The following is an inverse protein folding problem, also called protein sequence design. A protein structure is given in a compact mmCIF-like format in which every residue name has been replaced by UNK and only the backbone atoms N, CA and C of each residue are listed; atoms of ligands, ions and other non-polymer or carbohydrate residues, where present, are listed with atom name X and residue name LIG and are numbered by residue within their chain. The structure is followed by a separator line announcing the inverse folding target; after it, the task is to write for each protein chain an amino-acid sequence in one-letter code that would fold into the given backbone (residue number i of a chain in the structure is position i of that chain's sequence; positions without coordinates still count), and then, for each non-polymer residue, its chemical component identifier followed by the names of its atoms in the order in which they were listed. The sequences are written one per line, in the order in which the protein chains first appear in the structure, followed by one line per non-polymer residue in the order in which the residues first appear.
data_IF_927624004961
#
_entry.id   IF_927624004961
#
_cell.length_a   1.000
_cell.length_b   1.000
_cell.length_c   1.000
_cell.angle_alpha   90.00
_cell.angle_beta   90.00
_cell.angle_gamma   90.00
#
_symmetry.space_group_name_H-M   'P 1'
#
loop_
_entity.id
_entity.type
_entity.pdbx_description
1 polymer ?
#
# COMPACT_ATOMS: atom_id res chain seq x y z
N UNK A 1 -12.91 -7.77 -13.89
CA UNK A 1 -13.69 -6.23 -13.56
C UNK A 1 -14.41 -6.05 -12.59
N UNK A 2 -15.93 -7.20 -12.40
CA UNK A 2 -16.36 -7.30 -11.41
C UNK A 2 -15.80 -7.30 -9.75
N UNK A 3 -14.90 -7.92 -9.98
CA UNK A 3 -14.08 -8.46 -8.47
C UNK A 3 -13.06 -6.96 -8.21
N UNK A 4 -12.93 -6.52 -9.36
CA UNK A 4 -12.08 -5.42 -9.07
C UNK A 4 -13.13 -4.01 -8.70
N UNK A 5 -14.23 -4.20 -9.15
CA UNK A 5 -15.05 -2.88 -8.39
C UNK A 5 -15.69 -3.00 -6.99
N UNK A 6 -15.88 -4.38 -7.15
CA UNK A 6 -16.18 -4.82 -5.70
C UNK A 6 -15.38 -4.49 -3.98
N UNK A 7 -14.00 -4.68 -4.65
CA UNK A 7 -12.90 -4.44 -3.74
C UNK A 7 -12.85 -3.34 -3.85
N UNK A 8 -12.94 -2.16 -4.53
CA UNK A 8 -12.46 -0.80 -4.73
C UNK A 8 -13.67 0.12 -4.66
N UNK A 9 -15.05 -0.39 -5.06
CA UNK A 9 -16.15 0.32 -5.11
C UNK A 9 -16.28 1.55 -6.47
N UNK A 10 -15.20 1.14 -6.81
CA UNK A 10 -14.71 1.59 -8.56
C UNK A 10 -16.26 1.75 -9.64
N UNK A 11 -16.52 2.09 -10.18
CA UNK A 11 -17.59 1.47 -11.54
C UNK A 11 -16.39 1.11 -12.70
N UNK A 12 -17.35 0.69 -13.73
CA UNK A 12 -16.34 -0.23 -14.47
C UNK A 12 -14.76 0.41 -15.36
N UNK A 13 -15.34 1.93 -15.60
CA UNK A 13 -14.31 2.88 -16.35
C UNK A 13 -12.98 2.69 -15.48
N UNK A 14 -13.29 3.25 -14.37
CA UNK A 14 -12.38 3.11 -13.66
C UNK A 14 -11.70 2.59 -12.73
N UNK A 15 -11.77 1.44 -12.37
CA UNK A 15 -11.90 -0.22 -12.31
C UNK A 15 -10.72 -0.60 -13.71
N UNK A 16 -11.46 -0.02 -14.81
CA UNK A 16 -10.83 -1.13 -16.15
C UNK A 16 -9.41 -0.19 -16.14
N UNK A 17 -8.80 1.06 -15.78
CA UNK A 17 -7.99 2.48 -15.78
C UNK A 17 -6.76 1.95 -14.62
N UNK A 18 -7.38 1.18 -13.62
CA UNK A 18 -6.96 0.59 -12.67
C UNK A 18 -6.30 -0.42 -12.75
N UNK A 19 -6.84 -1.11 -13.50
CA UNK A 19 -6.38 -2.68 -13.92
C UNK A 19 -4.97 -2.62 -15.04
N UNK A 20 -5.58 -1.85 -15.97
CA UNK A 20 -4.05 -1.32 -17.35
C UNK A 20 -3.36 -1.05 -16.46
N UNK A 21 -3.34 0.44 -15.54
CA UNK A 21 -2.06 0.77 -14.87
C UNK A 21 -1.24 -0.14 -13.88
N UNK A 22 -2.15 -0.86 -13.12
CA UNK A 22 -1.23 -1.76 -12.22
C UNK A 22 -0.94 -3.34 -13.10
N UNK A 23 -1.62 -3.42 -14.15
CA UNK A 23 -1.00 -4.53 -14.77
C UNK A 23 -0.16 -4.31 -15.76
N UNK A 24 0.35 -3.17 -16.24
CA UNK A 24 1.51 -2.50 -16.95
C UNK A 24 2.71 -2.73 -16.25
N UNK A 25 2.32 -1.87 -15.34
CA UNK A 25 3.16 -2.39 -14.07
C UNK A 25 3.91 -3.54 -13.71
N UNK A 26 3.21 -4.37 -13.58
CA UNK A 26 3.37 -5.77 -13.23
C UNK A 26 4.17 -6.50 -14.17
N UNK A 27 3.72 -6.19 -15.49
CA UNK A 27 4.79 -6.44 -16.98
C UNK A 27 6.07 -5.88 -17.08
N UNK A 28 6.15 -4.91 -16.25
CA UNK A 28 6.98 -3.73 -16.48
C UNK A 28 8.32 -4.31 -14.93
N UNK A 29 7.67 -5.09 -14.23
CA UNK A 29 8.61 -6.03 -13.05
C UNK A 29 8.95 -7.13 -13.22
N UNK A 30 8.28 -7.96 -14.57
CA UNK A 30 8.55 -8.96 -14.53
C UNK A 30 9.83 -9.03 -15.24
N UNK A 31 10.50 -10.81 -16.06
CA UNK A 31 11.66 -11.14 -16.52
C UNK A 31 10.61 -10.88 -18.10
N UNK A 32 11.86 -11.16 -19.34
CA UNK A 32 10.83 -11.50 -20.75
C UNK A 32 10.26 -12.78 -20.62
N UNK A 33 10.36 -13.56 -19.89
CA UNK A 33 9.67 -14.78 -20.09
C UNK A 33 8.25 -15.03 -19.26
N UNK A 34 8.01 -14.38 -18.44
CA UNK A 34 7.18 -13.83 -17.24
C UNK A 34 6.21 -13.36 -17.47
N UNK A 35 6.46 -11.94 -18.30
CA UNK A 35 5.87 -11.22 -18.82
C UNK A 35 4.96 -11.68 -20.06
N UNK A 36 5.76 -12.39 -20.63
CA UNK A 36 5.01 -13.52 -22.21
C UNK A 36 4.01 -14.11 -21.70
N UNK A 37 4.14 -14.46 -20.85
CA UNK A 37 3.03 -15.52 -19.95
C UNK A 37 2.09 -14.91 -19.26
N UNK A 38 2.21 -13.92 -18.70
CA UNK A 38 1.06 -12.74 -17.80
C UNK A 38 0.59 -12.61 -19.47
N UNK A 39 0.83 -11.95 -20.07
CA UNK A 39 0.34 -11.28 -21.40
C UNK A 39 -0.79 -12.27 -22.17
N UNK A 40 -0.31 -13.87 -22.39
CA UNK A 40 -0.89 -14.48 -22.86
C UNK A 40 -2.22 -15.22 -22.01
N UNK A 41 -2.09 -14.72 -20.64
CA UNK A 41 -3.19 -15.45 -19.74
C UNK A 41 -4.02 -14.09 -19.50
N UNK A 42 -3.75 -13.17 -19.98
CA UNK A 42 -4.50 -11.83 -19.80
C UNK A 42 -5.70 -11.34 -20.76
N UNK A 43 -6.98 -11.17 -21.00
CA UNK A 43 -7.71 -10.91 -22.22
C UNK A 43 -7.01 -9.47 -23.05
N UNK A 44 -7.18 -9.85 -24.41
CA UNK A 44 -6.35 -8.56 -25.11
C UNK A 44 -6.66 -7.61 -25.29
N UNK A 45 -8.13 -7.13 -24.07
CA UNK A 45 -8.36 -5.85 -24.39
C UNK A 45 -7.61 -4.80 -23.09
N UNK A 46 -7.00 -5.62 -22.23
CA UNK A 46 -6.38 -4.77 -20.76
C UNK A 46 -4.78 -5.19 -21.28
N UNK A 47 -4.60 -5.69 -22.56
CA UNK A 47 -3.06 -6.21 -23.05
C UNK A 47 -2.08 -5.51 -23.85
N UNK A 48 -3.09 -4.87 -25.07
CA UNK A 48 -3.27 -3.84 -26.39
C UNK A 48 -2.45 -2.91 -26.25
N UNK A 49 -1.88 -2.60 -24.73
CA UNK A 49 -1.25 -1.32 -24.95
C UNK A 49 0.20 -1.98 -23.99
N UNK A 50 0.15 -2.82 -23.82
CA UNK A 50 1.20 -3.07 -23.16
C UNK A 50 2.85 -2.96 -23.75
N UNK A 51 3.40 -2.30 -23.29
CA UNK A 51 4.76 -1.76 -23.72
C UNK A 51 6.16 -2.62 -23.76
N UNK A 52 6.29 -3.19 -25.32
CA UNK A 52 7.10 -4.86 -24.76
C UNK A 52 8.55 -4.22 -24.70
N UNK A 53 8.89 -3.01 -25.33
CA UNK A 53 10.52 -2.32 -25.19
C UNK A 53 10.64 -1.25 -23.69
N UNK A 54 9.80 -1.61 -22.49
CA UNK A 54 10.46 -0.46 -21.57
C UNK A 54 11.14 -0.95 -20.62
N UNK A 55 12.34 0.11 -19.49
CA UNK A 55 13.01 -0.89 -19.10
C UNK A 55 12.28 -1.12 -17.67
N UNK A 56 12.71 -2.42 -17.18
CA UNK A 56 12.70 -2.75 -15.72
C UNK A 56 12.76 -2.14 -14.91
N UNK A 57 11.05 -2.07 -14.23
CA UNK A 57 11.00 -1.43 -12.86
C UNK A 57 11.97 -2.41 -11.42
N UNK A 58 12.53 -1.32 -10.73
CA UNK A 58 13.39 -2.14 -9.44
C UNK A 58 13.10 -3.17 -8.98
N UNK A 59 11.40 -3.58 -9.07
CA UNK A 59 11.27 -4.89 -8.86
C UNK A 59 10.75 -4.27 -6.96
N UNK A 60 10.57 -3.19 -6.63
CA UNK A 60 11.03 -3.02 -5.04
C UNK A 60 9.44 -2.55 -5.16
N UNK A 61 8.73 -2.67 -3.98
CA UNK A 61 7.23 -2.06 -4.06
C UNK A 61 7.20 -0.57 -3.96
N UNK A 62 8.17 0.50 -3.35
CA UNK A 62 8.09 1.44 -3.99
C UNK A 62 8.01 1.63 -5.38
N UNK A 63 8.93 0.96 -6.50
CA UNK A 63 9.02 1.33 -7.90
C UNK A 63 7.58 1.21 -8.39
N UNK A 64 7.27 0.14 -7.69
CA UNK A 64 5.80 -0.35 -8.36
C UNK A 64 4.68 0.36 -8.11
N UNK A 65 4.56 1.22 -7.01
CA UNK A 65 3.53 2.07 -6.38
C UNK A 65 3.96 3.08 -7.34
N UNK A 66 5.43 3.77 -7.17
CA UNK A 66 5.53 5.07 -7.78
C UNK A 66 4.71 5.06 -9.49
N UNK A 67 5.36 3.79 -10.22
CA UNK A 67 4.88 3.51 -11.51
C UNK A 67 3.51 2.99 -11.59
N UNK A 68 2.69 2.42 -10.90
CA UNK A 68 1.36 2.20 -10.82
C UNK A 68 0.42 3.99 -10.89
N UNK A 69 1.50 4.82 -9.86
CA UNK A 69 0.64 6.09 -9.74
C UNK A 69 0.92 6.50 -10.93
N UNK A 70 2.46 6.86 -11.51
CA UNK A 70 2.25 7.27 -13.02
C UNK A 70 1.77 7.12 -14.15
N UNK A 71 1.33 5.94 -14.39
CA UNK A 71 0.18 5.39 -15.38
C UNK A 71 -1.07 5.51 -14.51
N UNK A 72 -1.92 5.42 -13.49
CA UNK A 72 -2.89 5.70 -13.03
C UNK A 72 -3.32 7.10 -13.54
N UNK A 73 -2.50 7.99 -13.11
CA UNK A 73 -2.51 9.43 -12.77
C UNK A 73 -3.25 9.35 -11.81
N UNK A 74 -2.48 9.11 -10.49
CA UNK A 74 -2.92 9.25 -9.16
C UNK A 74 -2.02 9.52 -8.10
N UNK A 75 -2.38 10.10 -7.30
CA UNK A 75 -1.42 9.85 -5.69
C UNK A 75 -0.78 8.67 -5.49
N UNK A 76 0.21 8.45 -5.19
CA UNK A 76 0.91 7.06 -4.90
C UNK A 76 -0.04 6.09 -3.50
N UNK A 77 -0.66 6.57 -2.92
CA UNK A 77 -1.57 5.83 -1.60
C UNK A 77 -2.65 5.34 -2.15
N UNK A 78 -3.43 6.06 -3.28
CA UNK A 78 -4.61 5.46 -4.47
C UNK A 78 -4.45 4.33 -5.36
N UNK A 79 -3.07 4.56 -5.57
CA UNK A 79 -2.43 3.61 -6.85
C UNK A 79 -1.97 2.09 -6.09
N UNK A 80 -1.57 2.28 -4.81
CA UNK A 80 -0.89 1.22 -4.04
C UNK A 80 -2.79 0.43 -3.82
N UNK A 81 -3.47 0.99 -3.65
CA UNK A 81 -4.51 0.32 -2.98
C UNK A 81 -5.49 -0.21 -4.11
N UNK A 82 -5.75 0.42 -5.33
CA UNK A 82 -6.07 -0.20 -6.77
C UNK A 82 -5.19 -1.24 -7.12
N UNK A 83 -3.46 -1.00 -7.15
CA UNK A 83 -3.08 -2.42 -7.66
C UNK A 83 -3.01 -3.50 -6.44
N UNK A 84 -3.30 -3.39 -5.15
CA UNK A 84 -3.54 -4.10 -4.33
C UNK A 84 -4.98 -5.19 -5.02
N UNK A 85 -5.76 -4.11 -5.10
CA UNK A 85 -7.27 -4.80 -4.90
C UNK A 85 -7.10 -5.14 -6.59
N UNK A 86 -6.31 -5.25 -7.87
CA UNK A 86 -6.29 -5.61 -8.95
C UNK A 86 -5.37 -6.56 -8.62
N UNK A 87 -4.01 -6.41 -8.16
CA UNK A 87 -3.27 -8.15 -8.37
C UNK A 87 -3.95 -8.98 -6.96
N UNK A 88 -4.87 -8.85 -6.19
CA UNK A 88 -5.35 -10.07 -5.41
C UNK A 88 -6.49 -10.68 -6.60
N UNK A 89 -7.40 -9.77 -7.23
CA UNK A 89 -8.10 -10.08 -7.95
C UNK A 89 -7.64 -11.06 -8.96
N UNK A 90 -6.68 -11.34 -9.47
CA UNK A 90 -5.84 -11.65 -10.47
C UNK A 90 -5.82 -12.69 -9.82
N UNK A 91 -4.76 -12.88 -8.70
CA UNK A 91 -3.84 -13.93 -7.71
C UNK A 91 -6.05 -14.69 -7.54
N UNK A 92 -6.69 -14.49 -6.98
CA UNK A 92 -7.99 -14.87 -6.70
C UNK A 92 -8.68 -15.80 -8.26
N UNK A 93 -8.68 -15.28 -9.37
CA UNK A 93 -8.94 -15.77 -10.75
C UNK A 93 -8.19 -16.85 -10.75
N UNK A 94 -6.73 -16.49 -11.42
CA UNK A 94 -5.65 -17.34 -11.98
C UNK A 94 -4.71 -17.38 -10.68
N UNK A 95 -4.87 -18.54 -9.78
CA UNK A 95 -3.65 -19.18 -8.46
C UNK A 95 -2.55 -19.47 -9.04
N UNK A 96 -2.58 -20.04 -10.31
CA UNK A 96 -1.68 -21.04 -11.10
C UNK A 96 -0.66 -20.31 -11.18
N UNK A 97 -1.60 -19.40 -12.53
CA UNK A 97 -0.52 -18.02 -13.01
C UNK A 97 0.21 -17.90 -11.96
N UNK A 98 -0.57 -17.01 -10.82
CA UNK A 98 0.95 -16.29 -10.06
C UNK A 98 1.76 -17.07 -9.40
N UNK A 99 1.14 -18.62 -8.92
CA UNK A 99 2.48 -19.32 -8.48
C UNK A 99 3.81 -19.39 -9.69
N UNK A 100 3.72 -19.95 -10.70
CA UNK A 100 4.26 -19.69 -12.02
C UNK A 100 5.40 -18.55 -12.28
N UNK A 101 4.82 -17.32 -11.76
CA UNK A 101 5.52 -15.95 -12.35
C UNK A 101 6.57 -16.08 -10.96
N UNK A 102 7.70 -15.50 -11.22
CA UNK A 102 8.79 -15.05 -10.90
C UNK A 102 8.85 -13.67 -10.23
N UNK A 103 7.94 -13.69 -9.22
CA UNK A 103 7.46 -12.29 -8.45
C UNK A 103 7.96 -11.48 -7.17
N UNK A 104 9.07 -10.42 -7.59
CA UNK A 104 9.79 -10.08 -6.78
C UNK A 104 9.49 -10.25 -5.23
N UNK A 105 9.87 -10.63 -4.11
CA UNK A 105 9.68 -10.93 -2.87
C UNK A 105 9.07 -9.43 -2.26
N UNK A 106 9.53 -8.64 -2.55
CA UNK A 106 9.16 -7.33 -2.28
C UNK A 106 7.78 -6.77 -2.96
N UNK A 107 7.70 -7.42 -4.03
CA UNK A 107 5.77 -6.84 -4.81
C UNK A 107 5.09 -7.93 -4.20
N UNK A 108 5.43 -8.90 -3.84
CA UNK A 108 4.63 -10.34 -3.40
C UNK A 108 3.35 -9.30 -2.27
N UNK A 109 3.75 -8.85 -0.99
CA UNK A 109 2.64 -8.17 -0.50
C UNK A 109 1.36 -7.26 -0.99
N UNK A 110 1.87 -7.04 -2.16
CA UNK A 110 0.74 -6.35 -2.86
C UNK A 110 -0.26 -7.51 -3.89
N UNK A 111 -0.30 -8.56 -3.94
CA UNK A 111 -1.09 -9.80 -3.83
C UNK A 111 -1.96 -10.25 -2.93
N UNK A 112 -1.61 -9.95 -1.73
CA UNK A 112 -2.60 -9.94 -0.22
C UNK A 112 -3.76 -8.78 -0.91
N UNK A 113 -4.92 -9.34 -0.74
CA UNK A 113 -6.36 -8.41 -0.71
C UNK A 113 -6.07 -7.53 0.41
N UNK A 114 -6.30 -6.10 -0.11
CA UNK A 114 -6.64 -5.01 1.15
C UNK A 114 -6.86 -5.40 2.20
N UNK A 115 -6.39 -5.17 3.06
CA UNK A 115 -7.54 -5.08 5.24
C UNK A 115 -9.07 -5.30 4.57
N UNK A 116 -9.47 -6.33 4.68
CA UNK A 116 -10.92 -5.44 5.07
C UNK A 116 -11.18 -5.13 6.03
N UNK A 117 -11.90 -4.13 5.68
CA UNK A 117 -12.46 -2.74 6.46
C UNK A 117 -12.24 -1.86 6.16
N UNK A 118 -12.04 -1.33 4.57
CA UNK A 118 -11.00 0.36 4.26
C UNK A 118 -11.29 0.28 2.54
N UNK A 119 -12.78 -0.43 2.26
CA UNK A 119 -13.14 -0.65 0.54
C UNK A 119 -12.74 1.07 0.15
N UNK A 120 -11.81 1.54 -1.46
CA UNK A 120 -12.44 3.18 -1.56
C UNK A 120 -13.61 2.68 -2.02
N UNK A 121 -14.58 3.40 -0.99
CA UNK A 121 -15.77 3.68 -1.02
C UNK A 121 -16.29 5.32 -0.80
N UNK A 122 -16.65 5.67 -2.33
CA UNK A 122 -17.28 7.00 -2.05
C UNK A 122 -16.69 7.31 -3.71
N UNK A 123 -17.30 8.48 -4.43
CA UNK A 123 -17.64 9.16 -5.82
C UNK A 123 -16.73 9.26 -6.68
N UNK A 124 -15.31 9.72 -5.57
CA UNK A 124 -14.14 10.28 -5.96
C UNK A 124 -12.66 9.11 -5.40
N UNK A 125 -13.12 8.29 -5.21
CA UNK A 125 -12.14 6.64 -4.85
C UNK A 125 -11.50 7.14 -3.65
N UNK A 126 -12.08 8.05 -2.55
CA UNK A 126 -11.46 7.76 -1.60
C UNK A 126 -11.58 6.70 0.14
N UNK A 127 -10.52 6.65 0.70
CA UNK A 127 -10.71 5.65 1.64
C UNK A 127 -11.51 6.05 2.35
N UNK A 128 -13.01 4.67 2.58
CA UNK A 128 -13.84 4.57 3.88
C UNK A 128 -13.39 4.67 4.85
N UNK A 129 -14.15 5.74 5.94
CA UNK A 129 -13.94 5.75 7.42
C UNK A 129 -14.05 4.22 7.81
N UNK A 130 -12.99 3.69 8.88
CA UNK A 130 -13.58 2.58 9.56
C UNK A 130 -14.47 2.48 10.67
N UNK A 131 -15.35 2.00 10.76
CA UNK A 131 -16.31 1.73 12.17
C UNK A 131 -15.69 1.43 13.18
N UNK A 132 -16.13 1.92 14.39
CA UNK A 132 -15.50 2.03 15.57
C UNK A 132 -15.07 -0.07 15.81
N UNK A 133 -15.80 -1.07 15.67
CA UNK A 133 -15.56 -1.96 15.49
C UNK A 133 -14.33 -2.86 14.52
N UNK A 134 -14.65 -1.85 13.29
CA UNK A 134 -12.99 -2.14 12.39
C UNK A 134 -11.97 -1.76 13.33
N UNK A 135 -12.10 -0.58 13.57
CA UNK A 135 -11.27 0.11 14.76
C UNK A 135 -10.57 -0.52 15.66
N UNK A 136 -11.54 -1.15 16.34
CA UNK A 136 -11.26 -1.97 17.82
C UNK A 136 -10.39 -3.21 17.31
N UNK A 137 -11.17 -4.24 16.19
CA UNK A 137 -10.43 -5.48 15.34
C UNK A 137 -8.48 -4.77 14.99
N UNK A 138 -8.85 -3.30 14.14
CA UNK A 138 -7.37 -3.25 14.42
C UNK A 138 -6.42 -2.84 15.10
N UNK A 139 -6.98 -2.05 16.09
CA UNK A 139 -6.21 -2.12 17.28
C UNK A 139 -5.69 -3.42 18.45
N UNK A 140 -6.57 -4.39 17.91
CA UNK A 140 -6.28 -5.55 19.00
C UNK A 140 -5.23 -6.39 17.85
N UNK A 141 -4.26 -5.78 16.39
CA UNK A 141 -3.39 -6.43 15.73
C UNK A 141 -1.71 -5.16 15.96
N UNK A 142 -2.65 -4.27 16.56
CA UNK A 142 -1.54 -3.18 16.85
C UNK A 142 -1.59 -2.59 18.43
N UNK A 143 -0.63 -3.73 18.84
CA UNK A 143 -0.53 -3.68 20.60
C UNK A 143 0.34 -2.63 21.20
N UNK A 144 0.43 -1.91 20.14
CA UNK A 144 1.37 -0.17 20.46
C UNK A 144 0.56 0.69 20.44
N UNK A 145 -0.47 0.92 19.72
CA UNK A 145 -0.92 1.65 19.70
C UNK A 145 -2.52 1.53 20.25
N UNK A 146 -3.16 3.41 20.26
CA UNK A 146 -4.47 3.75 20.87
C UNK A 146 -5.13 4.22 20.08
N UNK A 147 -6.38 4.71 20.16
CA UNK A 147 -7.02 5.68 19.84
C UNK A 147 -8.48 5.34 19.40
N UNK A 148 -9.22 5.59 18.19
CA UNK A 148 -10.16 5.45 18.01
C UNK A 148 -10.85 5.74 16.59
N UNK A 149 -11.88 6.26 16.14
CA UNK A 149 -12.15 6.46 14.85
C UNK A 149 -11.92 7.66 14.03
N UNK A 150 -11.37 8.49 15.40
CA UNK A 150 -10.62 9.86 14.61
C UNK A 150 -8.99 9.83 14.65
N UNK A 151 -8.62 8.82 15.42
CA UNK A 151 -7.08 9.17 15.05
C UNK A 151 -6.21 7.78 15.68
N UNK A 152 -5.71 7.24 14.90
CA UNK A 152 -4.51 6.03 15.90
C UNK A 152 -3.39 6.92 16.30
N UNK A 153 -2.72 6.23 17.45
CA UNK A 153 -1.60 7.06 18.32
C UNK A 153 -0.80 6.15 19.09
N UNK A 154 0.28 6.46 18.78
CA UNK A 154 1.50 5.21 19.30
C UNK A 154 2.59 5.98 19.82
N UNK A 155 2.74 6.02 21.00
CA UNK A 155 4.38 7.02 21.72
C UNK A 155 5.28 5.91 22.04
N UNK A 156 6.09 6.47 22.00
CA UNK A 156 7.33 6.66 21.80
C UNK A 156 8.62 6.81 23.00
N UNK A 157 9.08 6.77 23.90
CA UNK A 157 10.18 7.38 24.45
C UNK A 157 11.11 6.48 24.27
N UNK A 158 12.21 7.55 23.95
CA UNK A 158 13.67 6.81 23.07
C UNK A 158 14.75 8.71 23.87
N UNK A 159 16.05 8.12 24.14
CA UNK A 159 16.91 9.10 23.88
C UNK A 159 17.00 9.90 22.49
N UNK A 160 17.25 11.51 22.98
CA UNK A 160 17.06 12.56 21.89
C UNK A 160 18.18 12.18 20.29
N UNK A 161 18.81 11.51 20.78
CA UNK A 161 19.78 10.76 19.45
C UNK A 161 19.24 9.50 18.68
N UNK A 162 18.72 8.95 19.77
CA UNK A 162 17.67 7.71 18.82
C UNK A 162 16.30 8.12 18.45
N UNK A 163 15.71 9.28 18.96
CA UNK A 163 14.54 9.91 18.01
C UNK A 163 14.99 10.44 16.54
N UNK A 164 16.07 11.19 16.56
CA UNK A 164 15.89 11.78 15.26
C UNK A 164 16.82 10.65 14.09
N UNK A 165 17.07 9.33 14.42
CA UNK A 165 16.85 8.01 13.63
C UNK A 165 15.82 7.95 13.05
N UNK A 166 15.01 7.68 13.84
CA UNK A 166 13.53 7.52 13.67
C UNK A 166 12.56 8.50 13.30
N UNK A 167 13.00 9.60 13.19
CA UNK A 167 11.92 11.11 12.83
C UNK A 167 12.92 10.55 11.07
N UNK A 168 13.72 10.52 10.85
CA UNK A 168 14.24 10.64 9.56
C UNK A 168 14.03 9.42 8.65
N UNK A 169 13.68 8.51 9.44
CA UNK A 169 12.96 6.95 9.05
C UNK A 169 11.41 7.17 8.54
N UNK A 170 10.94 8.35 9.12
CA UNK A 170 9.54 8.58 9.34
C UNK A 170 9.19 9.19 8.36
N UNK A 171 10.37 10.16 7.47
CA UNK A 171 9.87 11.06 6.49
C UNK A 171 10.06 10.57 5.77
N UNK A 172 10.81 9.28 5.27
CA UNK A 172 10.90 8.85 4.29
C UNK A 172 9.50 8.04 3.54
N UNK A 173 8.67 7.67 4.81
CA UNK A 173 7.61 7.52 4.32
C UNK A 173 7.10 7.85 3.66
N UNK A 174 6.85 9.22 3.50
CA UNK A 174 6.23 10.01 2.90
C UNK A 174 6.58 9.78 0.73
N UNK A 175 7.81 9.91 1.02
CA UNK A 175 8.06 9.40 -0.36
C UNK A 175 7.83 8.04 -1.00
N UNK A 176 8.10 7.22 -0.28
CA UNK A 176 7.96 5.42 -0.46
C UNK A 176 6.08 5.48 -0.66
N UNK A 177 5.36 5.68 0.59
CA UNK A 177 3.97 5.30 0.78
C UNK A 177 2.99 6.49 0.76
N UNK A 178 3.74 8.28 -0.19
CA UNK A 178 2.36 9.27 -0.46
C UNK A 178 1.96 9.80 0.93
N UNK A 179 2.16 9.09 1.87
CA UNK A 179 1.42 9.63 3.35
C UNK A 179 3.04 9.69 4.49
N UNK A 180 2.98 10.21 5.61
CA UNK A 180 3.33 10.47 6.61
C UNK A 180 2.51 10.47 7.94
N UNK A 181 2.85 9.69 9.01
CA UNK A 181 2.50 9.97 10.11
C UNK A 181 2.45 11.60 10.75
N UNK A 182 1.38 12.12 11.45
CA UNK A 182 1.61 13.15 12.06
C UNK A 182 3.04 13.13 13.52
N UNK A 183 4.02 13.68 13.35
CA UNK A 183 4.48 13.67 14.69
C UNK A 183 5.00 15.09 15.60
N UNK A 184 4.66 15.03 16.64
CA UNK A 184 4.33 15.37 18.12
C UNK A 184 5.38 15.29 18.76
N UNK A 185 6.35 16.41 19.23
CA UNK A 185 6.88 15.85 20.33
C UNK A 185 6.61 15.79 21.84
N UNK A 186 6.70 15.20 22.68
CA UNK A 186 6.20 14.95 24.10
C UNK A 186 7.45 15.26 25.03
N UNK A 187 7.47 15.38 25.95
CA UNK A 187 8.42 15.91 27.36
C UNK A 187 9.46 14.34 27.57
N UNK A 188 9.30 13.43 27.40
CA UNK A 188 9.75 12.37 27.18
C UNK A 188 10.33 11.43 25.81
N UNK A 189 10.02 11.88 24.75
CA UNK A 189 9.67 11.25 23.29
C UNK A 189 9.08 11.83 22.30
N UNK A 190 8.36 10.66 21.50
CA UNK A 190 7.40 11.36 20.10
C UNK A 190 6.49 10.82 20.29
N UNK A 191 5.20 11.62 20.19
CA UNK A 191 4.33 10.50 19.98
C UNK A 191 3.72 11.30 18.38
N UNK A 192 3.03 9.73 17.85
CA UNK A 192 2.97 9.55 16.25
C UNK A 192 1.98 9.23 16.00
N UNK A 193 0.86 10.15 15.17
CA UNK A 193 -0.81 10.17 14.90
C UNK A 193 -0.80 9.93 13.53
N UNK A 194 -1.96 8.94 13.29
CA UNK A 194 -2.13 8.50 12.21
C UNK A 194 -3.84 8.65 11.43
N UNK A 195 -4.25 9.46 10.49
CA UNK A 195 -5.73 9.52 10.16
C UNK A 195 -5.53 10.05 8.75
N UNK A 196 -6.89 9.85 8.30
CA UNK A 196 -6.83 10.39 6.75
C UNK A 196 -7.31 11.61 6.63
N UNK A 197 -6.38 12.65 6.39
CA UNK A 197 -7.00 13.61 6.84
C UNK A 197 -8.40 14.53 6.05
N UNK A 198 -8.35 13.36 5.07
CA UNK A 198 -9.58 14.09 3.74
C UNK A 198 -10.26 13.79 4.02
N UNK A 199 -10.82 12.51 4.96
CA UNK A 199 -11.96 12.14 5.31
C UNK A 199 -12.11 12.47 6.79
N UNK A 200 -11.07 12.70 7.58
CA UNK A 200 -11.55 13.08 9.01
C UNK A 200 -11.47 11.95 10.21
N UNK A 201 -11.04 11.17 9.58
CA UNK A 201 -10.96 9.73 10.09
C UNK A 201 -9.85 8.92 10.21
N UNK A 202 -10.16 7.68 11.19
CA UNK A 202 -8.96 6.79 10.42
C UNK A 202 -9.59 5.67 8.81
N UNK A 203 -8.63 4.95 8.32
CA UNK A 203 -9.32 4.43 7.31
C UNK A 203 -8.13 3.03 7.18
N UNK A 204 -8.50 2.08 6.71
CA UNK A 204 -7.64 1.47 6.36
C UNK A 204 -6.57 1.57 5.84
N UNK A 205 -5.94 2.52 5.25
CA UNK A 205 -4.66 3.41 4.97
C UNK A 205 -3.64 3.54 6.23
N UNK A 206 -4.53 4.32 6.99
CA UNK A 206 -3.84 4.58 8.63
C UNK A 206 -3.16 3.19 9.20
N UNK A 207 -4.52 2.01 9.10
CA UNK A 207 -3.85 1.07 9.92
C UNK A 207 -2.45 0.23 8.97
N UNK A 208 -2.62 0.24 8.02
CA UNK A 208 -1.47 -0.07 7.12
C UNK A 208 0.32 0.99 7.65
N UNK A 209 -0.56 1.94 7.40
CA UNK A 209 0.99 2.98 7.67
C UNK A 209 1.20 3.02 9.31
N UNK A 210 0.43 2.67 10.26
CA UNK A 210 0.83 2.08 11.36
C UNK A 210 1.44 1.11 11.65
N UNK A 211 1.15 -0.10 10.84
CA UNK A 211 1.90 -1.31 10.91
C UNK A 211 3.38 -0.99 10.34
N UNK A 212 3.80 -0.34 9.05
CA UNK A 212 4.87 0.17 8.48
C UNK A 212 5.76 0.91 9.88
N UNK A 213 5.17 1.94 10.39
CA UNK A 213 5.40 2.43 11.22
C UNK A 213 6.33 1.33 12.26
N UNK A 214 5.68 0.74 12.57
CA UNK A 214 6.11 -0.20 13.57
C UNK A 214 7.20 -1.16 13.47
N UNK A 215 7.41 -1.67 11.55
CA UNK A 215 8.36 -2.28 11.30
C UNK A 215 9.73 -1.06 11.23
N UNK A 216 9.26 -0.43 10.97
CA UNK A 216 9.86 0.79 10.51
C UNK A 216 11.15 1.33 11.81
N UNK A 217 10.19 1.30 13.08
CA UNK A 217 11.05 1.74 14.39
C UNK A 217 11.85 0.50 14.61
N UNK A 218 11.29 -0.57 14.49
CA UNK A 218 12.10 -2.18 15.27
C UNK A 218 13.30 -2.18 13.83
N UNK A 219 13.43 -1.63 12.60
CA UNK A 219 14.39 -1.55 11.80
C UNK A 219 15.53 -0.92 12.60
N UNK A 220 15.03 -0.03 12.89
CA UNK A 220 15.82 1.56 13.94
C UNK A 220 16.68 1.28 14.67
N UNK A 221 15.72 0.40 15.66
CA UNK A 221 16.00 -0.16 17.14
C UNK A 221 16.99 -1.05 16.83
N UNK A 222 16.86 -2.33 15.74
CA UNK A 222 17.83 -2.96 15.67
C UNK A 222 20.11 -2.77 15.00
N UNK A 223 19.13 -1.68 14.36
CA UNK A 223 20.40 -0.56 13.40
C UNK A 223 21.31 0.16 15.18
N UNK A 224 20.60 0.46 16.19
CA UNK A 224 21.01 0.88 17.19
C UNK A 224 22.01 0.11 18.46
N UNK A 225 21.53 -1.21 18.13
CA UNK A 225 21.54 -2.11 19.36
C UNK A 225 23.41 -2.95 18.87
N UNK A 226 23.94 -2.71 17.90
CA UNK A 226 24.56 -3.12 16.80
C UNK A 226 25.86 -2.42 17.40
N UNK A 227 27.16 -2.61 18.37
CA UNK A 227 28.10 -1.80 18.61
C UNK A 227 29.33 -1.60 17.53
#
# INVERSE_FOLDING_TARGET
MASIGRMTGLGAGPARAAAEATLTTLARTLDDDDRRELIDALPPELTDDFPMDHPRNDGTEEGFVRQAALLGRRPPEQARIRAQAVLAAVAEQDPELIARLHIPEQVRPLFDPPDSGGGITGPKGHAAPLTADEVAAALATLPLWSGDRSALRREISLPRENLRAVRRALDRLKTTYGRQPQLHDTADGLAIVVRTVSVGAVTALDVQLARRVDDLIEEVGAGIGRP
#
